data_IF_535592752845
#
_entry.id   IF_535592752845
#
_cell.length_a   1.000
_cell.length_b   1.000
_cell.length_c   1.000
_cell.angle_alpha   90.00
_cell.angle_beta   90.00
_cell.angle_gamma   90.00
#
_symmetry.space_group_name_H-M   'P 1'
#
loop_
_entity.id
_entity.type
_entity.pdbx_description
1 polymer ?
#
# COMPACT_ATOMS: atom_id res chain seq x y z
N UNK A 1 11.65 -32.97 -18.76
CA UNK A 1 10.08 -33.38 -20.04
C UNK A 1 10.71 -33.65 -21.20
N UNK A 2 10.38 -34.03 -21.78
CA UNK A 2 10.14 -34.73 -23.94
C UNK A 2 9.71 -33.84 -24.46
N UNK A 3 10.85 -32.90 -25.21
CA UNK A 3 9.81 -32.12 -26.45
C UNK A 3 9.79 -32.62 -27.61
N UNK A 4 8.84 -32.28 -28.36
CA UNK A 4 8.09 -32.99 -29.67
C UNK A 4 9.66 -33.60 -30.45
N UNK A 5 10.64 -33.05 -30.63
CA UNK A 5 11.67 -32.38 -31.53
C UNK A 5 12.73 -33.51 -30.75
N UNK A 6 12.35 -34.73 -29.81
CA UNK A 6 13.33 -35.61 -29.23
C UNK A 6 14.55 -34.94 -28.17
N UNK A 7 14.83 -33.73 -27.72
CA UNK A 7 15.45 -33.28 -26.73
C UNK A 7 14.85 -33.16 -25.55
N UNK A 8 15.60 -33.67 -24.70
CA UNK A 8 15.82 -33.85 -22.92
C UNK A 8 15.66 -32.24 -22.19
N UNK A 9 14.56 -31.74 -22.18
CA UNK A 9 14.46 -30.67 -21.27
C UNK A 9 14.75 -30.62 -19.53
N UNK A 10 16.07 -30.39 -19.16
CA UNK A 10 17.25 -30.64 -18.09
C UNK A 10 16.70 -29.38 -17.16
N UNK A 11 16.07 -28.95 -16.32
CA UNK A 11 15.86 -28.27 -15.71
C UNK A 11 16.62 -27.92 -14.23
N UNK A 12 17.39 -27.22 -14.40
CA UNK A 12 18.57 -26.55 -13.32
C UNK A 12 17.64 -25.91 -12.37
N UNK A 13 18.02 -26.99 -11.03
CA UNK A 13 16.91 -25.53 -9.93
C UNK A 13 17.87 -26.43 -8.78
N UNK A 14 18.09 -25.29 -7.87
CA UNK A 14 18.45 -25.19 -6.35
C UNK A 14 17.18 -25.32 -4.87
N UNK A 15 17.71 -26.10 -4.25
CA UNK A 15 16.87 -26.22 -3.15
C UNK A 15 17.39 -25.43 -1.83
N UNK A 16 17.04 -24.71 -1.66
CA UNK A 16 17.08 -24.08 0.12
C UNK A 16 16.78 -23.90 1.34
N UNK A 17 17.19 -25.12 2.09
CA UNK A 17 16.36 -25.17 3.00
C UNK A 17 16.63 -24.42 4.40
N UNK A 18 15.80 -23.68 5.47
CA UNK A 18 15.94 -22.86 6.24
C UNK A 18 15.30 -23.23 7.85
N UNK A 19 15.21 -22.87 8.64
CA UNK A 19 15.02 -22.98 9.70
C UNK A 19 13.80 -21.64 10.33
N UNK A 20 12.61 -21.90 10.14
CA UNK A 20 11.56 -20.35 10.65
C UNK A 20 11.58 -20.83 11.61
N UNK A 21 12.38 -19.57 12.68
CA UNK A 21 12.53 -19.53 14.09
C UNK A 21 10.60 -19.16 14.72
N UNK A 22 9.70 -18.67 13.95
CA UNK A 22 8.55 -18.53 14.21
C UNK A 22 7.64 -19.28 14.33
N UNK A 23 7.74 -20.23 13.35
CA UNK A 23 6.96 -21.57 12.97
C UNK A 23 7.51 -22.74 13.44
N UNK A 24 8.74 -22.68 14.08
CA UNK A 24 9.77 -23.80 14.52
C UNK A 24 9.63 -24.86 13.38
N UNK A 25 9.35 -24.56 12.32
CA UNK A 25 9.49 -25.66 10.94
C UNK A 25 10.69 -25.38 10.24
N UNK A 26 11.06 -26.71 9.33
CA UNK A 26 11.89 -26.17 8.35
C UNK A 26 10.99 -26.19 6.78
N UNK A 27 11.41 -24.80 6.12
CA UNK A 27 11.16 -24.75 5.24
C UNK A 27 11.98 -24.72 4.36
N UNK A 28 11.53 -25.56 3.15
CA UNK A 28 12.35 -25.89 1.71
C UNK A 28 12.12 -25.02 0.91
N UNK A 29 12.78 -23.83 0.19
CA UNK A 29 12.27 -23.28 -1.41
C UNK A 29 13.03 -23.60 -2.27
N UNK A 30 12.48 -23.58 -3.74
CA UNK A 30 13.15 -23.85 -4.90
C UNK A 30 13.42 -22.59 -5.48
N UNK A 31 14.41 -22.56 -5.82
CA UNK A 31 14.89 -21.38 -7.11
C UNK A 31 15.96 -22.07 -8.05
N UNK A 32 15.33 -20.92 -9.35
CA UNK A 32 16.30 -21.22 -10.73
C UNK A 32 17.40 -20.19 -10.49
N UNK A 33 17.21 -19.54 -9.31
CA UNK A 33 18.61 -18.77 -9.13
C UNK A 33 19.66 -19.24 -8.50
N UNK A 34 20.87 -20.20 -9.27
CA UNK A 34 22.03 -20.13 -8.64
C UNK A 34 23.05 -19.56 -8.49
N UNK A 35 23.19 -17.96 -8.44
CA UNK A 35 24.10 -16.83 -8.35
C UNK A 35 23.79 -16.06 -6.68
N UNK A 36 22.74 -16.24 -6.48
CA UNK A 36 22.59 -15.41 -5.41
C UNK A 36 22.65 -16.01 -4.21
N UNK A 37 22.62 -15.08 -3.18
CA UNK A 37 23.32 -15.92 -2.12
C UNK A 37 21.57 -16.12 -0.81
N UNK A 38 21.88 -17.21 -0.06
CA UNK A 38 21.06 -18.12 0.01
C UNK A 38 19.58 -17.43 0.85
N UNK A 39 20.63 -16.09 1.90
CA UNK A 39 19.79 -15.27 2.69
C UNK A 39 18.89 -14.22 1.70
N UNK A 40 19.55 -13.62 0.88
CA UNK A 40 18.72 -13.06 -0.06
C UNK A 40 17.84 -13.37 -1.05
N UNK A 41 17.59 -14.53 -1.38
CA UNK A 41 16.78 -15.36 -1.37
C UNK A 41 15.58 -15.74 -0.53
N UNK A 42 15.77 -16.27 0.51
CA UNK A 42 15.15 -16.12 2.25
C UNK A 42 14.20 -14.78 2.34
N UNK A 43 15.29 -14.03 2.30
CA UNK A 43 14.21 -12.28 2.42
C UNK A 43 13.32 -11.80 1.16
N UNK A 44 13.72 -12.57 -0.17
CA UNK A 44 12.61 -12.12 -0.92
C UNK A 44 11.80 -13.34 -0.74
N UNK A 45 11.59 -14.05 -0.63
CA UNK A 45 10.48 -15.41 -0.25
C UNK A 45 9.84 -14.45 1.53
N UNK A 46 10.21 -13.92 2.09
CA UNK A 46 9.55 -13.11 3.30
C UNK A 46 9.05 -12.05 2.69
N UNK A 47 9.52 -11.52 1.71
CA UNK A 47 8.18 -10.24 1.07
C UNK A 47 6.86 -11.01 0.24
N UNK A 48 7.37 -12.41 0.00
CA UNK A 48 6.18 -13.26 -0.08
C UNK A 48 4.81 -12.68 0.71
N UNK A 49 4.83 -12.67 1.92
CA UNK A 49 3.91 -11.94 2.94
C UNK A 49 3.59 -10.71 2.89
N UNK A 50 4.08 -9.74 2.36
CA UNK A 50 3.70 -8.35 2.14
C UNK A 50 2.48 -8.28 1.11
N UNK A 51 2.80 -9.30 0.19
CA UNK A 51 1.27 -9.53 -1.10
C UNK A 51 0.16 -10.25 -0.13
N UNK A 52 -0.20 -10.79 0.40
CA UNK A 52 -0.88 -10.99 1.48
C UNK A 52 -1.44 -9.64 2.49
N UNK A 53 -0.87 -9.65 2.77
CA UNK A 53 -0.59 -7.76 3.71
C UNK A 53 -1.65 -6.62 2.30
N UNK A 54 -1.10 -6.82 1.36
CA UNK A 54 -1.79 -5.70 0.45
C UNK A 54 -2.84 -6.15 0.20
N UNK A 55 -3.12 -7.57 0.03
CA UNK A 55 -4.60 -8.09 -0.59
C UNK A 55 -5.53 -8.09 0.52
N UNK A 56 -5.40 -8.08 2.14
CA UNK A 56 -6.38 -7.60 3.05
C UNK A 56 -6.54 -6.21 3.53
N UNK A 57 -5.47 -5.81 2.97
CA UNK A 57 -5.73 -3.98 2.89
C UNK A 57 -6.48 -3.33 1.53
N UNK A 58 -6.48 -4.17 0.99
CA UNK A 58 -7.57 -3.80 -0.86
C UNK A 58 -9.42 -4.14 -0.48
N UNK A 59 -9.49 -5.47 0.52
CA UNK A 59 -10.37 -5.89 0.74
C UNK A 59 -10.97 -5.56 2.01
N UNK A 60 -10.38 -4.92 3.16
CA UNK A 60 -10.38 -4.51 4.11
C UNK A 60 -11.08 -2.67 4.28
N UNK A 61 -10.30 -2.18 2.87
CA UNK A 61 -10.27 -0.21 2.72
C UNK A 61 -11.54 -0.29 1.92
N UNK A 62 -11.65 -1.07 0.64
CA UNK A 62 -12.44 -1.24 -0.25
C UNK A 62 -13.97 -2.22 -0.09
N UNK A 63 -15.14 -1.47 0.13
CA UNK A 63 -15.86 -2.26 0.12
C UNK A 63 -16.51 -3.57 -1.30
N UNK A 64 -15.72 -4.14 -1.32
CA UNK A 64 -16.11 -5.23 -2.58
C UNK A 64 -17.16 -6.14 -1.95
N UNK A 65 -17.71 -6.05 -1.52
CA UNK A 65 -19.26 -6.56 -1.20
C UNK A 65 -20.46 -5.87 -2.49
N UNK A 66 -20.67 -4.72 -2.52
CA UNK A 66 -20.95 -3.87 -2.89
C UNK A 66 -20.96 -3.38 -4.77
N UNK A 67 -20.90 -4.28 -5.72
CA UNK A 67 -20.51 -3.84 -6.60
C UNK A 67 -21.46 -2.06 -7.23
N UNK A 68 -21.19 -1.26 -7.86
CA UNK A 68 -21.76 -0.63 -8.53
C UNK A 68 -22.84 -0.25 -9.31
N UNK A 69 -22.22 -1.88 -10.21
CA UNK A 69 -22.70 -2.12 -11.81
C UNK A 69 -22.63 -3.38 -11.44
N UNK A 70 -23.59 -4.55 -12.01
CA UNK A 70 -23.77 -5.98 -12.20
C UNK A 70 -22.75 -6.23 -13.50
N UNK A 71 -22.66 -5.24 -14.23
CA UNK A 71 -21.42 -5.40 -15.53
C UNK A 71 -20.29 -6.19 -15.57
N UNK A 72 -19.36 -7.09 -16.35
CA UNK A 72 -18.06 -7.50 -16.14
C UNK A 72 -17.18 -6.03 -16.06
N UNK A 73 -17.41 -5.40 -16.64
CA UNK A 73 -16.99 -4.06 -16.88
C UNK A 73 -16.86 -3.27 -16.21
N UNK A 74 -17.84 -2.86 -14.88
CA UNK A 74 -17.69 -2.36 -13.92
C UNK A 74 -16.98 -2.92 -12.88
N UNK A 75 -17.62 -4.12 -13.11
CA UNK A 75 -16.01 -4.50 -11.48
C UNK A 75 -14.36 -4.32 -12.04
N UNK A 76 -14.18 -4.61 -13.25
CA UNK A 76 -12.92 -4.26 -13.89
C UNK A 76 -12.67 -2.80 -13.55
N UNK A 77 -13.56 -1.75 -13.58
CA UNK A 77 -12.91 -0.55 -13.39
C UNK A 77 -12.61 -0.34 -12.05
N UNK A 78 -13.52 -0.97 -11.05
CA UNK A 78 -13.42 -0.78 -10.01
C UNK A 78 -12.56 -1.27 -9.02
N UNK A 79 -12.34 -2.74 -9.06
CA UNK A 79 -10.80 -3.20 -8.82
C UNK A 79 -9.85 -2.31 -9.48
N UNK A 80 -9.66 -1.97 -10.74
CA UNK A 80 -8.44 -0.79 -11.24
C UNK A 80 -8.49 0.23 -10.11
N UNK A 81 -9.37 1.21 -10.34
CA UNK A 81 -9.62 2.44 -9.49
C UNK A 81 -8.76 2.44 -8.05
N UNK A 82 -9.56 1.10 -7.45
CA UNK A 82 -9.32 0.86 -5.82
C UNK A 82 -7.73 0.51 -5.87
N UNK A 83 -7.08 -0.29 -7.04
CA UNK A 83 -5.30 -0.38 -7.10
C UNK A 83 -4.84 0.92 -7.39
N UNK A 84 -5.37 1.67 -7.89
CA UNK A 84 -4.17 3.04 -8.18
C UNK A 84 -4.37 4.12 -6.53
N UNK A 85 -5.71 4.22 -6.27
CA UNK A 85 -6.23 4.85 -4.72
C UNK A 85 -4.94 3.88 -3.77
N UNK A 86 -5.06 2.41 -4.11
CA UNK A 86 -4.13 2.09 -2.73
C UNK A 86 -2.95 2.52 -2.89
N UNK A 87 -2.46 2.30 -4.14
CA UNK A 87 -0.51 3.09 -4.80
C UNK A 87 -0.42 4.43 -4.38
N UNK A 88 -1.56 5.39 -4.63
CA UNK A 88 -1.73 6.92 -4.03
C UNK A 88 -1.05 6.96 -2.35
N UNK A 89 -2.12 5.83 -1.82
CA UNK A 89 -2.03 6.15 -0.61
C UNK A 89 -0.50 5.84 0.10
N UNK A 90 0.04 4.55 -0.46
CA UNK A 90 0.99 3.86 0.16
C UNK A 90 2.25 5.43 -0.31
N UNK A 91 2.03 5.76 -1.27
CA UNK A 91 3.13 6.32 -1.88
C UNK A 91 2.84 8.08 -1.14
N UNK A 92 1.53 8.37 -0.37
CA UNK A 92 1.56 9.37 0.40
C UNK A 92 2.28 9.37 1.54
N UNK A 93 1.54 7.80 2.08
CA UNK A 93 2.08 6.99 3.45
C UNK A 93 3.79 7.30 3.32
N UNK A 94 4.52 7.15 2.35
CA UNK A 94 6.06 6.97 2.46
C UNK A 94 6.55 8.55 2.53
N UNK A 95 5.91 9.41 1.97
CA UNK A 95 6.13 10.93 2.07
C UNK A 95 6.06 11.57 3.15
N UNK A 96 5.28 11.03 4.29
CA UNK A 96 4.64 11.44 5.51
C UNK A 96 6.09 10.77 6.69
N UNK A 97 6.56 12.03 7.69
CA UNK A 97 7.17 12.12 8.68
C UNK A 97 6.14 11.22 9.48
N UNK A 98 5.66 10.92 9.84
CA UNK A 98 4.36 10.74 10.67
C UNK A 98 3.90 8.88 10.81
N UNK A 99 3.95 8.24 11.42
CA UNK A 99 3.82 6.67 10.85
C UNK A 99 2.31 6.46 11.15
N UNK A 100 1.38 7.07 10.41
CA UNK A 100 0.05 7.06 9.73
C UNK A 100 -0.26 5.28 10.23
N UNK A 101 -1.28 4.56 10.46
CA UNK A 101 -1.68 3.39 10.01
C UNK A 101 -2.66 3.42 8.63
N UNK A 102 -2.72 2.53 7.91
CA UNK A 102 -3.10 2.65 6.51
C UNK A 102 -4.77 2.83 6.70
N UNK A 103 -5.72 2.45 7.68
CA UNK A 103 -6.84 2.45 8.15
C UNK A 103 -7.24 4.31 8.38
N UNK A 104 -6.41 4.77 9.05
CA UNK A 104 -6.34 5.80 9.80
C UNK A 104 -6.21 7.03 8.60
N UNK A 105 -4.96 6.59 8.04
CA UNK A 105 -4.39 7.65 6.20
C UNK A 105 -5.69 7.37 5.09
N UNK A 106 -6.67 6.17 5.25
CA UNK A 106 -7.81 6.36 4.63
C UNK A 106 -9.17 6.92 4.82
N UNK A 107 -9.24 6.90 5.84
CA UNK A 107 -10.25 7.87 6.41
C UNK A 107 -10.28 9.08 6.46
N UNK A 108 -9.18 9.46 6.68
CA UNK A 108 -8.86 11.00 7.26
C UNK A 108 -8.67 11.32 5.09
N UNK A 109 -8.06 10.77 4.55
CA UNK A 109 -8.49 11.30 2.87
C UNK A 109 -10.09 10.73 2.72
N UNK A 110 -10.69 10.52 2.98
CA UNK A 110 -12.39 10.31 3.02
C UNK A 110 -12.92 11.30 3.49
N UNK A 111 -12.33 12.07 4.47
CA UNK A 111 -12.86 12.97 4.82
C UNK A 111 -12.45 14.35 3.93
N UNK A 112 -11.27 14.78 3.88
CA UNK A 112 -10.52 15.68 3.85
C UNK A 112 -10.43 15.68 2.48
N UNK A 113 -10.84 14.98 1.32
CA UNK A 113 -10.96 14.54 -0.16
C UNK A 113 -11.99 16.22 -0.65
N UNK A 114 -12.85 16.23 0.15
CA UNK A 114 -13.70 17.64 -0.22
C UNK A 114 -13.21 18.87 0.63
N UNK A 115 -12.42 19.01 0.62
CA UNK A 115 -11.79 20.30 1.22
C UNK A 115 -10.31 20.66 0.62
N UNK A 116 -10.04 21.75 -0.02
CA UNK A 116 -9.11 22.53 -0.27
C UNK A 116 -7.87 23.09 0.76
N UNK A 117 -7.59 21.53 0.98
CA UNK A 117 -6.07 21.39 2.08
C UNK A 117 -5.09 21.09 1.33
N UNK A 118 -3.79 21.67 1.79
CA UNK A 118 -2.66 20.67 1.75
C UNK A 118 -2.33 19.57 2.39
N UNK A 119 -2.13 18.56 1.79
CA UNK A 119 -2.46 17.63 2.68
C UNK A 119 -0.79 16.76 3.56
N UNK A 120 -0.22 18.16 2.61
CA UNK A 120 1.33 17.74 3.27
C UNK A 120 1.31 18.73 4.53
N UNK A 121 0.40 19.44 4.84
CA UNK A 121 0.41 20.76 6.12
C UNK A 121 -0.01 19.99 6.89
N UNK A 122 -1.39 19.26 6.70
CA UNK A 122 -2.99 18.67 7.71
C UNK A 122 -2.51 17.44 8.08
N UNK A 123 -1.69 16.63 7.32
CA UNK A 123 -1.18 15.02 8.00
C UNK A 123 0.55 15.29 8.55
N UNK A 124 1.42 16.21 8.71
CA UNK A 124 2.14 16.77 9.54
C UNK A 124 1.96 17.32 10.90
N UNK A 125 1.14 18.29 10.66
CA UNK A 125 0.66 19.25 11.63
C UNK A 125 -0.82 19.27 11.86
N UNK A 126 -2.08 18.21 12.37
CA UNK A 126 -2.72 18.71 12.15
C UNK A 126 -3.65 19.56 13.66
N UNK A 127 -2.59 20.64 14.10
CA UNK A 127 -3.21 21.58 14.50
C UNK A 127 -2.94 22.89 14.16
N UNK A 128 -1.83 22.90 13.01
CA UNK A 128 -1.21 24.24 12.24
C UNK A 128 -1.82 25.02 11.51
N UNK A 129 -3.44 23.88 10.97
CA UNK A 129 -4.43 24.59 10.02
C UNK A 129 -5.60 25.32 10.53
N UNK A 130 -5.49 25.10 11.72
CA UNK A 130 -6.32 25.70 12.62
C UNK A 130 -5.88 27.32 13.19
N UNK A 131 -4.39 27.33 13.64
CA UNK A 131 -3.70 28.26 14.11
C UNK A 131 -3.34 29.46 12.77
N UNK A 132 -3.35 28.52 11.13
CA UNK A 132 -3.47 29.41 10.09
C UNK A 132 -5.25 30.15 9.91
N UNK A 133 -6.01 29.09 10.05
CA UNK A 133 -7.30 29.91 10.07
C UNK A 133 -7.95 31.19 10.99
N UNK A 134 -6.96 30.65 12.41
CA UNK A 134 -7.27 31.39 13.39
C UNK A 134 -6.99 32.92 13.12
N UNK A 135 -5.84 33.21 12.56
CA UNK A 135 -4.77 34.03 12.21
C UNK A 135 -5.57 34.86 11.06
N UNK A 136 -6.20 33.91 10.23
CA UNK A 136 -6.81 34.63 8.61
C UNK A 136 -7.64 35.74 9.46
N UNK A 137 -8.46 34.76 10.25
CA UNK A 137 -9.73 35.60 11.12
C UNK A 137 -9.39 36.44 11.97
N UNK A 138 -8.22 36.48 12.70
CA UNK A 138 -7.79 38.02 13.70
C UNK A 138 -7.52 38.97 12.47
N UNK A 139 -6.85 38.93 11.42
CA UNK A 139 -6.63 39.89 10.57
C UNK A 139 -8.01 40.33 9.97
N UNK A 140 -9.07 39.28 9.57
CA UNK A 140 -10.30 40.07 9.29
C UNK A 140 -11.27 41.06 10.20
N UNK A 141 -10.91 40.52 11.32
CA UNK A 141 -11.11 41.30 12.79
C UNK A 141 -10.43 42.48 12.83
N UNK A 142 -9.22 42.65 12.58
CA UNK A 142 -8.10 43.80 12.73
C UNK A 142 -8.54 44.72 11.50
N UNK A 143 -9.48 44.69 10.39
CA UNK A 143 -9.85 45.63 9.55
C UNK A 143 -11.38 45.99 9.94
N UNK A 144 -11.80 45.94 10.95
CA UNK A 144 -13.01 46.26 10.74
C UNK A 144 -13.29 47.10 12.01
N UNK A 145 -12.24 47.10 12.58
CA UNK A 145 -11.74 48.67 13.76
C UNK A 145 -11.47 49.90 13.30
N UNK A 146 -11.52 50.43 11.69
CA UNK A 146 -10.88 51.51 11.55
C UNK A 146 -12.24 52.20 11.11
N UNK A 147 -13.28 52.35 12.27
CA UNK A 147 -14.25 53.51 12.45
C UNK A 147 -13.30 54.44 13.91
#
# INVERSE_FOLDING_TARGET
KMLKDGTILNHHARIITYVDIKKHKLVSLLTNDMESDPNEIIEIYHKRWEIELLFKQIKQNFPLKYFYGESANAIKIQIWVTLIANLLLMVMKKKLTRSWSFSGLATMMRITLMYYVDFYSLFNHPEKDWETLLDVRQKEDCQLSIF
#
